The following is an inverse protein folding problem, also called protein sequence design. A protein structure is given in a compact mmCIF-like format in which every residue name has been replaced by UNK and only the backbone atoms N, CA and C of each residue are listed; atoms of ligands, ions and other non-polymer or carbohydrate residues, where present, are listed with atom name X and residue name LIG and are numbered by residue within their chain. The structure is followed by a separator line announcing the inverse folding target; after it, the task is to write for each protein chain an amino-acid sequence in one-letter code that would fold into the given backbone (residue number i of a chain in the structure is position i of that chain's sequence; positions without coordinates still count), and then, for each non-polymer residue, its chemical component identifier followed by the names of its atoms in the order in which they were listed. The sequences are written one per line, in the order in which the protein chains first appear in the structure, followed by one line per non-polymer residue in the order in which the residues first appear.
data_IF_890000321139
#
_entry.id   IF_890000321139
#
_cell.length_a   1.000
_cell.length_b   1.000
_cell.length_c   1.000
_cell.angle_alpha   90.00
_cell.angle_beta   90.00
_cell.angle_gamma   90.00
#
_symmetry.space_group_name_H-M   'P 1'
#
loop_
_entity.id
_entity.type
_entity.pdbx_description
1 polymer ?
#
# COMPACT_ATOMS: atom_id res chain seq x y z
N UNK A 1 -31.48 19.48 -5.08
CA UNK A 1 -31.99 18.07 -5.07
C UNK A 1 -30.60 16.82 -4.87
N UNK A 2 -31.13 16.09 -3.57
CA UNK A 2 -29.65 15.04 -3.85
C UNK A 2 -29.56 14.41 -4.76
N UNK A 3 -30.29 14.26 -5.62
CA UNK A 3 -30.64 13.85 -7.62
C UNK A 3 -29.19 14.30 -8.18
N UNK A 4 -28.50 15.43 -7.43
CA UNK A 4 -27.35 16.56 -8.46
C UNK A 4 -26.17 16.67 -7.82
N UNK A 5 -26.05 16.03 -6.85
CA UNK A 5 -24.57 15.84 -6.40
C UNK A 5 -24.02 14.91 -7.21
N UNK A 6 -22.42 15.48 -7.40
CA UNK A 6 -21.95 14.97 -8.66
C UNK A 6 -20.73 13.70 -7.79
N UNK A 7 -21.15 12.50 -7.22
CA UNK A 7 -20.51 11.47 -6.27
C UNK A 7 -19.65 10.63 -6.55
N UNK A 8 -20.05 10.53 -8.26
CA UNK A 8 -19.51 10.18 -9.53
C UNK A 8 -17.88 10.43 -9.38
N UNK A 9 -17.56 11.98 -9.21
CA UNK A 9 -16.20 12.45 -9.41
C UNK A 9 -15.32 12.37 -7.94
N UNK A 10 -15.94 11.62 -6.92
CA UNK A 10 -15.15 11.54 -5.99
C UNK A 10 -14.64 9.92 -5.82
N UNK A 11 -15.95 9.29 -5.79
CA UNK A 11 -16.45 7.94 -5.38
C UNK A 11 -15.97 7.05 -7.09
N UNK A 12 -14.65 6.19 -6.90
CA UNK A 12 -14.25 5.70 -8.47
C UNK A 12 -15.72 4.38 -8.29
N UNK A 13 -16.06 4.10 -7.69
CA UNK A 13 -17.21 2.35 -7.66
C UNK A 13 -18.44 3.18 -7.58
N UNK A 14 -19.14 3.12 -8.85
CA UNK A 14 -20.70 2.95 -8.95
C UNK A 14 -21.80 2.49 -8.11
N UNK A 15 -21.01 1.16 -7.64
CA UNK A 15 -21.97 0.48 -6.79
C UNK A 15 -22.03 1.39 -5.58
N UNK A 16 -20.85 1.57 -4.44
CA UNK A 16 -20.87 2.23 -3.51
C UNK A 16 -21.69 3.96 -3.58
N UNK A 17 -21.60 4.40 -4.83
CA UNK A 17 -22.25 5.61 -5.03
C UNK A 17 -24.18 5.88 -4.56
N UNK A 18 -24.31 4.48 -5.48
CA UNK A 18 -25.57 4.42 -5.66
C UNK A 18 -25.99 3.50 -4.33
N UNK A 19 -25.26 3.45 -3.35
CA UNK A 19 -25.65 2.68 -1.84
C UNK A 19 -25.66 3.89 -1.29
N UNK A 20 -24.51 5.11 -0.94
CA UNK A 20 -24.98 5.91 -0.58
C UNK A 20 -25.99 6.86 -0.83
N UNK A 21 -26.71 7.31 -1.90
CA UNK A 21 -27.80 7.56 -2.66
C UNK A 21 -29.21 6.95 -1.80
N UNK A 22 -29.13 5.51 -2.04
CA UNK A 22 -30.12 4.85 -1.53
C UNK A 22 -30.36 5.03 -0.31
N UNK A 23 -28.90 4.75 0.56
CA UNK A 23 -29.15 4.96 2.28
C UNK A 23 -29.51 6.31 2.81
N UNK A 24 -28.87 7.27 1.85
CA UNK A 24 -29.83 8.79 2.58
C UNK A 24 -30.96 8.79 2.18
N UNK A 25 -31.83 8.02 0.99
CA UNK A 25 -33.19 8.16 1.01
C UNK A 25 -34.30 7.99 1.89
N UNK A 26 -33.65 6.41 2.74
CA UNK A 26 -34.61 5.43 3.54
C UNK A 26 -33.59 5.80 5.02
N UNK A 27 -33.04 6.54 5.24
CA UNK A 27 -32.34 7.15 6.22
C UNK A 27 -33.50 7.46 7.32
N UNK A 28 -33.42 6.87 8.47
CA UNK A 28 -34.57 7.44 9.79
C UNK A 28 -33.88 8.86 10.33
N UNK A 29 -32.85 9.10 9.81
CA UNK A 29 -31.76 10.41 10.72
C UNK A 29 -32.54 11.54 11.01
N UNK A 30 -32.09 12.18 11.79
CA UNK A 30 -32.77 13.93 12.53
C UNK A 30 -32.03 14.36 11.19
N UNK A 31 -32.20 15.82 11.19
CA UNK A 31 -31.48 16.84 10.76
C UNK A 31 -30.93 17.44 11.52
N UNK A 32 -29.80 17.90 11.16
CA UNK A 32 -28.54 18.70 12.24
C UNK A 32 -28.90 20.29 12.14
N UNK A 33 -28.64 20.41 13.68
CA UNK A 33 -28.62 22.15 13.57
C UNK A 33 -27.93 22.84 12.49
N UNK A 34 -28.16 24.41 12.56
CA UNK A 34 -26.99 24.44 11.55
C UNK A 34 -25.85 25.04 12.12
N UNK A 35 -25.72 25.28 13.28
CA UNK A 35 -24.05 25.58 13.91
C UNK A 35 -23.36 24.05 14.16
N UNK A 36 -24.18 22.92 13.73
CA UNK A 36 -23.45 21.73 14.28
C UNK A 36 -22.93 21.29 12.54
N UNK A 37 -24.03 22.05 11.83
CA UNK A 37 -23.41 21.60 10.48
C UNK A 37 -21.98 22.25 9.93
N UNK A 38 -22.33 23.61 10.09
CA UNK A 38 -20.85 24.29 10.25
C UNK A 38 -19.61 23.59 10.91
N UNK A 39 -19.74 23.08 11.94
CA UNK A 39 -19.01 22.67 12.71
C UNK A 39 -18.58 21.47 11.91
N UNK A 40 -19.20 20.50 11.69
CA UNK A 40 -18.94 19.43 10.59
C UNK A 40 -18.14 19.35 9.30
N UNK A 41 -18.72 20.84 8.81
CA UNK A 41 -18.47 21.37 7.36
C UNK A 41 -16.45 21.52 7.59
N UNK A 42 -16.45 22.65 8.81
CA UNK A 42 -15.10 22.84 8.96
C UNK A 42 -14.22 21.48 9.25
N UNK A 43 -14.38 20.74 10.08
CA UNK A 43 -13.21 19.79 10.60
C UNK A 43 -13.23 18.91 8.68
N UNK A 44 -14.32 18.83 8.12
CA UNK A 44 -14.14 17.79 6.88
C UNK A 44 -13.02 18.89 6.30
N UNK A 45 -13.17 20.18 6.47
CA UNK A 45 -12.00 21.30 5.80
C UNK A 45 -10.85 20.88 6.18
N UNK A 46 -10.74 21.36 7.17
CA UNK A 46 -9.35 20.58 8.32
C UNK A 46 -8.91 19.08 7.81
N UNK A 47 -9.28 18.47 7.72
CA UNK A 47 -9.24 16.81 7.54
C UNK A 47 -8.71 16.62 6.15
N UNK A 48 -9.17 17.80 4.74
CA UNK A 48 -8.47 17.87 3.23
C UNK A 48 -7.63 18.64 3.43
N UNK A 49 -7.19 20.00 4.22
CA UNK A 49 -5.81 20.53 4.09
C UNK A 49 -4.62 19.52 4.77
N UNK A 50 -5.19 18.42 6.09
CA UNK A 50 -4.26 17.63 6.65
C UNK A 50 -3.78 16.90 5.47
N UNK A 51 -4.90 16.16 4.74
CA UNK A 51 -4.18 14.99 3.69
C UNK A 51 -3.27 15.71 2.56
N UNK A 52 -3.74 16.78 2.29
CA UNK A 52 -3.02 17.56 1.43
C UNK A 52 -1.28 18.20 2.17
N UNK A 53 -1.29 18.41 3.28
CA UNK A 53 -0.07 18.42 3.70
C UNK A 53 1.17 17.34 4.46
N UNK A 54 0.24 16.45 4.76
CA UNK A 54 0.72 14.64 4.26
C UNK A 54 0.88 14.10 3.10
N UNK A 55 0.47 14.52 2.29
CA UNK A 55 1.37 14.11 0.66
C UNK A 55 2.35 15.52 0.43
N UNK A 56 2.20 16.74 1.24
CA UNK A 56 3.58 17.39 0.70
C UNK A 56 4.88 16.97 1.38
N UNK A 57 4.56 16.34 2.69
CA UNK A 57 5.28 15.82 3.62
C UNK A 57 6.27 14.28 2.65
N UNK A 58 5.41 13.55 2.32
CA UNK A 58 5.55 12.47 1.53
C UNK A 58 6.31 12.59 0.52
N UNK A 59 5.88 13.90 -0.56
CA UNK A 59 6.65 13.57 -1.59
C UNK A 59 8.09 14.38 -1.38
N UNK A 60 8.36 15.29 -0.24
CA UNK A 60 9.25 15.75 0.52
C UNK A 60 10.38 14.71 0.65
N UNK A 61 9.68 13.42 1.55
CA UNK A 61 10.56 12.71 2.06
C UNK A 61 10.76 11.42 1.02
N UNK A 62 10.38 11.75 -0.23
CA UNK A 62 10.24 11.03 -1.75
C UNK A 62 11.51 11.44 -2.31
N UNK A 63 11.92 12.96 -2.52
CA UNK A 63 12.73 13.58 -3.03
C UNK A 63 14.21 13.00 -2.26
N UNK A 64 14.28 13.32 -0.68
CA UNK A 64 14.94 12.89 -0.36
C UNK A 64 15.48 11.33 0.13
N UNK A 65 14.82 10.10 -0.10
CA UNK A 65 15.05 9.01 0.21
C UNK A 65 16.25 8.36 -0.27
N UNK A 66 17.10 8.99 -1.80
CA UNK A 66 17.86 8.49 -2.07
C UNK A 66 19.18 8.19 -1.25
N UNK A 67 19.29 9.76 -0.18
CA UNK A 67 19.98 9.70 0.81
C UNK A 67 19.91 9.35 2.48
N UNK A 68 18.79 9.20 2.11
CA UNK A 68 18.28 8.26 3.72
C UNK A 68 18.12 6.56 3.53
N UNK A 69 17.66 5.90 2.85
CA UNK A 69 17.39 4.93 2.37
C UNK A 69 17.54 4.55 0.90
N UNK A 70 18.86 4.55 0.45
CA UNK A 70 19.10 4.95 -0.83
C UNK A 70 19.01 3.18 -1.82
N UNK A 71 19.18 1.80 -0.41
CA UNK A 71 18.74 0.36 -1.21
C UNK A 71 17.30 -0.17 -0.96
N UNK A 72 16.44 0.77 0.10
CA UNK A 72 15.12 0.25 0.11
C UNK A 72 14.53 1.43 -0.94
N UNK A 73 15.14 2.31 -1.16
CA UNK A 73 14.12 3.28 -2.54
C UNK A 73 14.93 2.14 -4.35
N UNK A 74 15.98 2.29 -3.77
CA UNK A 74 15.85 0.88 -4.94
C UNK A 74 15.32 -0.45 -5.53
N UNK A 75 14.51 -1.17 -4.13
CA UNK A 75 14.30 -2.11 -4.42
C UNK A 75 12.41 -1.80 -4.73
N UNK A 76 11.94 -0.97 -4.23
CA UNK A 76 10.38 -0.46 -4.20
C UNK A 76 10.07 0.87 -4.92
N UNK A 77 10.79 1.57 -5.21
CA UNK A 77 10.90 3.08 -5.26
C UNK A 77 10.35 4.13 -4.28
N UNK A 78 10.82 4.99 -4.68
CA UNK A 78 10.50 6.18 -3.69
C UNK A 78 9.45 6.60 -3.23
N UNK A 79 8.59 6.67 -3.79
CA UNK A 79 7.48 6.88 -2.88
C UNK A 79 6.78 5.59 -2.29
N UNK A 80 6.75 4.50 -2.12
CA UNK A 80 6.53 3.37 -1.44
C UNK A 80 7.46 3.41 -0.36
N UNK A 81 8.56 3.20 -0.45
CA UNK A 81 9.59 3.57 0.58
C UNK A 81 8.98 4.79 1.94
N UNK A 82 8.71 6.06 0.99
CA UNK A 82 8.50 6.87 2.01
C UNK A 82 7.14 6.52 3.08
N UNK A 83 6.12 6.25 2.04
CA UNK A 83 5.38 5.67 2.92
C UNK A 83 5.67 4.92 3.85
N UNK A 84 6.51 3.72 3.94
CA UNK A 84 6.78 3.03 4.54
C UNK A 84 7.58 3.46 5.75
N UNK A 85 8.17 4.35 5.70
CA UNK A 85 9.18 5.16 6.46
C UNK A 85 8.03 6.36 6.97
N UNK A 86 7.40 6.33 6.51
CA UNK A 86 6.28 7.49 7.23
C UNK A 86 5.28 6.77 8.25
N UNK A 87 5.34 5.77 7.94
CA UNK A 87 4.09 4.50 8.85
C UNK A 87 5.05 3.91 10.39
N UNK A 88 6.51 4.14 10.22
CA UNK A 88 7.33 3.04 10.94
C UNK A 88 7.98 4.86 11.81
N UNK A 89 8.24 5.67 11.37
CA UNK A 89 8.74 7.05 11.76
C UNK A 89 10.35 7.14 11.11
N UNK A 90 10.95 5.94 11.00
CA UNK A 90 12.17 6.34 10.91
C UNK A 90 13.30 4.40 10.41
N UNK A 91 13.79 4.38 9.86
CA UNK A 91 14.37 3.62 8.94
C UNK A 91 14.98 2.91 10.06
N UNK A 92 15.49 3.30 11.01
CA UNK A 92 16.15 2.29 12.17
C UNK A 92 14.97 1.49 13.08
N UNK A 93 13.61 2.50 12.84
CA UNK A 93 12.47 1.41 13.56
C UNK A 93 12.18 0.50 12.31
N UNK A 94 12.17 0.58 10.77
CA UNK A 94 11.18 -0.19 9.83
C UNK A 94 12.59 -1.70 9.95
N UNK A 95 14.01 -1.11 10.63
CA UNK A 95 14.95 -2.33 10.41
C UNK A 95 14.69 -3.54 11.26
N UNK A 96 14.34 -3.15 12.48
CA UNK A 96 13.69 -3.77 13.64
C UNK A 96 12.40 -4.44 13.21
N UNK A 97 11.33 -4.42 12.33
CA UNK A 97 10.45 -4.86 11.98
C UNK A 97 10.62 -5.99 11.17
N UNK A 98 10.43 -7.59 11.99
CA UNK A 98 10.45 -8.79 10.90
C UNK A 98 9.39 -8.85 9.59
N UNK A 99 9.36 -9.47 8.37
CA UNK A 99 9.32 -9.60 7.16
C UNK A 99 7.69 -9.49 6.97
N UNK A 100 7.42 -10.59 7.96
CA UNK A 100 6.13 -11.09 7.90
C UNK A 100 5.03 -9.75 8.65
N UNK A 101 5.43 -8.96 9.47
CA UNK A 101 4.63 -7.28 10.23
C UNK A 101 5.02 -6.58 8.70
N UNK A 102 5.86 -6.39 8.88
CA UNK A 102 6.30 -5.74 6.91
C UNK A 102 5.34 -6.02 5.89
N UNK A 103 5.15 -7.12 5.59
CA UNK A 103 4.03 -6.92 4.95
C UNK A 103 2.83 -6.64 4.67
N UNK A 104 2.38 -6.89 6.24
CA UNK A 104 1.17 -6.20 6.51
C UNK A 104 1.04 -4.45 6.94
N UNK A 105 2.45 -3.98 7.12
CA UNK A 105 2.15 -2.45 7.05
C UNK A 105 1.34 -1.49 6.16
N UNK A 106 0.04 -0.99 6.81
CA UNK A 106 -0.57 0.00 6.27
C UNK A 106 -1.69 -0.78 5.71
N UNK A 107 -1.86 -1.80 6.00
CA UNK A 107 -3.25 -2.67 5.06
C UNK A 107 -4.48 -2.03 6.01
N UNK A 108 -5.13 -2.03 5.66
CA UNK A 108 -6.84 -1.20 6.02
C UNK A 108 -7.32 -2.64 7.01
N UNK A 109 -7.54 -2.24 8.03
CA UNK A 109 -8.53 -3.67 9.37
C UNK A 109 -9.80 -3.44 8.87
N UNK A 110 -10.67 -4.31 7.86
CA UNK A 110 -11.42 -4.81 7.59
C UNK A 110 -12.50 -4.46 9.31
N UNK A 111 -13.63 -3.75 8.98
CA UNK A 111 -14.44 -3.52 9.93
C UNK A 111 -15.52 -4.60 9.44
N UNK A 112 -15.72 -5.57 10.28
CA UNK A 112 -16.60 -6.86 10.17
C UNK A 112 -17.86 -6.07 9.93
N UNK A 113 -18.56 -4.80 10.21
CA UNK A 113 -19.93 -4.37 9.97
C UNK A 113 -20.17 -3.76 8.44
N UNK A 114 -18.95 -4.01 7.62
CA UNK A 114 -19.01 -3.28 6.46
C UNK A 114 -19.24 -4.63 5.20
N UNK A 115 -20.22 -5.46 5.59
CA UNK A 115 -20.62 -6.43 4.70
C UNK A 115 -20.46 -6.81 3.77
N UNK A 116 -20.82 -7.77 2.70
CA UNK A 116 -20.18 -8.60 1.46
C UNK A 116 -19.52 -8.32 0.32
N UNK A 117 -19.78 -6.82 0.59
CA UNK A 117 -19.09 -5.91 -0.70
C UNK A 117 -17.47 -5.96 -0.54
N UNK A 118 -16.18 -5.92 0.32
CA UNK A 118 -15.24 -5.79 0.95
C UNK A 118 -14.61 -7.80 0.51
N UNK A 119 -14.58 -7.97 0.29
CA UNK A 119 -14.50 -9.97 -0.17
C UNK A 119 -13.63 -9.28 -1.09
N UNK A 120 -13.16 -8.81 -2.07
CA UNK A 120 -12.17 -8.76 -2.76
C UNK A 120 -11.11 -7.99 -2.95
N UNK A 121 -10.62 -7.17 -1.35
CA UNK A 121 -9.50 -6.67 -1.34
C UNK A 121 -8.96 -7.46 -0.46
N UNK A 122 -7.68 -8.20 -0.82
CA UNK A 122 -6.98 -9.14 -0.90
C UNK A 122 -6.10 -8.94 1.03
N UNK A 123 -6.40 -9.94 1.88
CA UNK A 123 -6.63 -9.67 2.97
C UNK A 123 -5.45 -9.07 4.20
N UNK A 124 -4.06 -9.03 3.06
CA UNK A 124 -2.63 -9.05 3.64
C UNK A 124 -1.95 -8.02 2.79
N UNK A 125 -2.57 -7.26 1.68
CA UNK A 125 -1.76 -6.20 1.38
C UNK A 125 -1.86 -4.99 1.60
N UNK A 126 -0.76 -5.07 2.63
CA UNK A 126 -0.08 -3.23 2.52
C UNK A 126 0.06 -2.32 1.60
N UNK A 127 0.82 -1.72 2.15
CA UNK A 127 1.28 -0.24 1.25
C UNK A 127 2.43 -1.18 0.18
N UNK A 128 3.10 -2.09 -0.13
CA UNK A 128 3.99 -3.03 -0.65
C UNK A 128 2.73 -3.56 -1.70
N UNK A 129 1.53 -3.73 -1.63
CA UNK A 129 0.64 -4.87 -2.73
C UNK A 129 0.87 -3.32 -4.11
N UNK A 130 1.31 -1.91 -3.47
CA UNK A 130 1.20 -0.88 -4.62
C UNK A 130 2.47 -0.64 -5.23
N UNK A 131 3.12 -1.56 -5.08
CA UNK A 131 4.62 -1.92 -5.61
C UNK A 131 4.34 -2.41 -7.06
N UNK A 132 5.01 -1.92 -7.90
CA UNK A 132 4.84 -2.49 -9.25
C UNK A 132 5.73 -3.81 -9.39
N UNK A 133 6.48 -4.52 -8.70
CA UNK A 133 6.78 -5.74 -8.35
C UNK A 133 5.60 -6.85 -8.43
N UNK A 134 4.76 -6.23 -7.58
CA UNK A 134 3.69 -7.01 -6.71
C UNK A 134 2.22 -7.02 -7.71
N UNK A 135 2.24 -5.66 -8.08
CA UNK A 135 1.07 -4.84 -9.04
C UNK A 135 0.97 -5.97 -10.53
N UNK A 136 2.48 -6.01 -11.24
CA UNK A 136 2.43 -6.43 -11.95
C UNK A 136 2.18 -8.10 -11.81
N UNK A 137 2.38 -8.67 -11.35
CA UNK A 137 2.23 -10.20 -10.45
C UNK A 137 0.42 -11.09 -11.08
N UNK A 138 0.43 -12.03 -11.46
CA UNK A 138 -0.89 -12.62 -11.68
C UNK A 138 -1.55 -12.91 -10.02
N UNK A 139 -2.86 -11.97 -10.09
CA UNK A 139 -3.39 -12.79 -8.64
C UNK A 139 -3.10 -13.46 -7.88
N UNK A 140 -3.20 -14.75 -8.21
CA UNK A 140 -2.70 -16.15 -7.43
C UNK A 140 -1.46 -16.27 -7.22
N UNK A 141 -0.32 -15.36 -7.39
CA UNK A 141 1.51 -15.49 -7.29
C UNK A 141 1.31 -13.58 -6.69
N UNK A 142 0.16 -12.85 -6.75
CA UNK A 142 0.52 -11.94 -5.53
C UNK A 142 0.92 -12.22 -4.32
N UNK A 143 0.14 -12.73 -3.69
CA UNK A 143 0.41 -13.17 -1.99
C UNK A 143 2.04 -13.69 -2.11
N UNK A 144 2.28 -14.89 -2.85
CA UNK A 144 4.04 -15.17 -2.87
C UNK A 144 5.09 -13.93 -3.44
N UNK A 145 5.00 -13.26 -3.90
CA UNK A 145 5.21 -11.88 -4.44
C UNK A 145 5.76 -10.79 -3.13
N UNK A 146 4.34 -10.71 -2.63
CA UNK A 146 4.44 -9.92 -1.53
C UNK A 146 5.20 -10.56 -0.22
N UNK A 147 5.09 -11.41 -0.13
CA UNK A 147 5.69 -12.42 0.99
C UNK A 147 7.64 -12.06 0.11
N UNK A 148 7.88 -12.00 -0.76
CA UNK A 148 9.25 -12.20 -1.40
C UNK A 148 10.02 -10.70 -0.81
N UNK A 149 8.89 -9.49 -1.42
CA UNK A 149 9.36 -7.61 -1.82
C UNK A 149 9.27 -7.82 0.01
N UNK A 150 8.60 -8.32 0.93
CA UNK A 150 9.16 -8.01 2.08
C UNK A 150 9.97 -8.26 3.09
N UNK A 151 10.55 -9.56 2.38
CA UNK A 151 11.45 -10.42 3.01
C UNK A 151 13.00 -9.39 2.59
N UNK A 152 12.67 -8.57 1.31
CA UNK A 152 13.68 -8.32 0.56
C UNK A 152 14.13 -6.66 1.24
N UNK A 153 12.97 -6.36 1.49
CA UNK A 153 12.55 -4.83 2.16
C UNK A 153 12.91 -4.96 3.17
N UNK A 154 12.74 -6.24 4.58
CA UNK A 154 13.78 -6.10 5.73
C UNK A 154 15.13 -5.87 5.58
N UNK A 155 15.78 -6.96 4.64
CA UNK A 155 17.04 -6.93 4.39
C UNK A 155 17.77 -5.44 4.44
N UNK A 156 17.11 -4.74 3.10
CA UNK A 156 17.54 -3.47 2.74
C UNK A 156 17.51 -2.80 3.38
N UNK A 157 16.36 -2.55 4.52
CA UNK A 157 16.35 -1.78 5.66
C UNK A 157 17.39 -1.87 6.84
N UNK A 158 17.81 -2.97 7.00
CA UNK A 158 18.79 -3.13 7.72
C UNK A 158 20.12 -2.59 7.14
N UNK A 159 20.49 -2.92 5.98
CA UNK A 159 21.60 -2.49 5.46
C UNK A 159 21.37 -1.06 5.35
N UNK A 160 20.75 0.27 5.43
CA UNK A 160 20.42 1.42 5.23
C UNK A 160 20.13 1.71 6.48
N UNK A 161 20.13 0.77 7.40
CA UNK A 161 20.06 1.91 9.01
C UNK A 161 21.34 1.44 9.43
N UNK A 162 22.54 1.06 9.47
CA UNK A 162 23.42 0.00 9.60
C UNK A 162 24.58 1.00 8.50
N UNK A 163 24.49 1.27 7.67
CA UNK A 163 25.24 1.74 6.42
C UNK A 163 26.46 3.27 7.34
N UNK A 164 27.40 3.02 6.97
CA UNK A 164 28.18 4.21 7.51
C UNK A 164 27.76 5.82 6.83
N UNK A 165 27.65 6.53 7.81
CA UNK A 165 26.88 7.76 7.18
C UNK A 165 28.04 8.55 5.80
N UNK A 166 27.31 9.07 5.25
CA UNK A 166 27.98 9.08 3.65
C UNK A 166 28.40 8.52 2.51
N UNK A 167 27.74 7.03 2.92
CA UNK A 167 27.72 6.00 1.78
C UNK A 167 26.27 6.09 1.14
N UNK A 168 26.14 6.38 0.05
CA UNK A 168 24.80 6.64 -0.65
C UNK A 168 24.69 5.23 -1.84
N UNK A 169 25.25 4.13 -1.60
CA UNK A 169 25.56 3.13 -2.80
C UNK A 169 24.34 2.54 -3.15
N UNK A 170 23.83 2.03 -3.87
CA UNK A 170 22.18 0.99 -4.10
C UNK A 170 22.40 -0.24 -4.76
N UNK A 171 23.61 -0.62 -4.83
CA UNK A 171 24.16 -1.68 -5.06
C UNK A 171 23.21 -2.76 -4.68
N UNK A 172 23.10 -3.43 -3.48
CA UNK A 172 22.41 -4.11 -2.76
C UNK A 172 20.75 -4.03 -3.07
N UNK A 173 20.10 -2.86 -2.99
CA UNK A 173 18.71 -2.52 -3.55
C UNK A 173 18.58 -3.29 -4.98
N UNK A 174 19.80 -2.57 -5.94
CA UNK A 174 19.36 -3.41 -7.42
C UNK A 174 19.29 -4.30 -7.62
N UNK A 175 20.56 -5.32 -6.66
CA UNK A 175 20.93 -6.81 -6.67
C UNK A 175 19.54 -6.88 -6.63
N UNK A 176 19.05 -7.04 -5.46
CA UNK A 176 17.46 -7.59 -4.65
C UNK A 176 16.44 -7.38 -5.81
N UNK A 177 16.51 -6.48 -6.16
CA UNK A 177 15.10 -5.98 -7.05
C UNK A 177 15.53 -6.78 -8.40
N UNK A 178 16.43 -7.07 -9.01
CA UNK A 178 16.89 -7.94 -10.14
C UNK A 178 16.60 -9.31 -9.67
N UNK A 179 16.48 -9.74 -8.52
CA UNK A 179 17.16 -10.99 -7.67
C UNK A 179 15.07 -11.37 -7.58
N UNK A 180 14.79 -9.96 -7.52
CA UNK A 180 12.46 -10.48 -6.62
C UNK A 180 12.23 -10.74 -8.65
N UNK A 181 12.71 -9.54 -9.66
CA UNK A 181 12.08 -9.85 -10.37
C UNK A 181 12.33 -11.00 -11.63
N UNK A 182 13.50 -11.89 -11.23
CA UNK A 182 13.78 -13.25 -11.84
C UNK A 182 13.04 -14.02 -10.79
N UNK A 183 12.65 -14.21 -9.68
CA UNK A 183 12.22 -14.92 -9.24
C UNK A 183 10.14 -15.00 -9.38
N UNK A 184 9.92 -13.68 -9.80
CA UNK A 184 8.70 -13.40 -9.90
C UNK A 184 8.48 -13.83 -11.29
N UNK A 185 9.56 -13.53 -12.28
CA UNK A 185 9.35 -14.42 -13.86
C UNK A 185 9.26 -15.42 -14.32
N UNK A 186 10.25 -16.46 -13.17
CA UNK A 186 10.04 -17.70 -13.00
C UNK A 186 9.11 -18.25 -12.59
N UNK A 187 8.26 -17.79 -11.70
CA UNK A 187 7.26 -18.50 -11.64
C UNK A 187 5.72 -18.41 -12.30
N UNK A 188 6.20 -17.38 -13.27
CA UNK A 188 4.55 -16.81 -14.39
C UNK A 188 5.10 -18.07 -15.79
N UNK A 189 6.20 -18.36 -16.08
CA UNK A 189 6.50 -20.24 -16.61
C UNK A 189 5.66 -21.05 -16.04
N UNK A 190 4.98 -21.66 -17.22
CA UNK A 190 4.39 -23.11 -16.90
C UNK A 190 5.26 -23.75 -16.80
N UNK A 191 4.84 -24.82 -15.39
CA UNK A 191 5.48 -25.67 -15.48
C UNK A 191 6.26 -26.55 -16.38
N UNK A 192 7.36 -27.58 -16.30
CA UNK A 192 7.63 -28.03 -17.44
C UNK A 192 7.10 -29.07 -17.48
N UNK A 193 6.59 -30.31 -18.84
CA UNK A 193 5.48 -31.60 -18.56
C UNK A 193 6.62 -32.40 -17.80
N UNK A 194 5.76 -33.05 -16.69
CA UNK A 194 6.04 -33.99 -15.62
C UNK A 194 6.70 -35.62 -16.89
N UNK A 195 7.42 -35.67 -16.67
CA UNK A 195 7.78 -36.88 -17.75
C UNK A 195 6.86 -38.28 -17.39
N UNK A 196 6.61 -39.29 -18.35
CA UNK A 196 5.74 -40.38 -17.94
C UNK A 196 6.30 -41.17 -17.05
N UNK A 197 5.88 -41.10 -15.79
CA UNK A 197 6.08 -42.35 -14.60
C UNK A 197 6.36 -43.45 -15.25
N UNK A 198 7.19 -43.89 -15.08
CA UNK A 198 7.65 -45.35 -15.27
C UNK A 198 6.18 -46.15 -14.58
N UNK A 199 5.76 -47.39 -15.35
CA UNK A 199 4.75 -48.52 -14.18
C UNK A 199 6.05 -48.89 -13.41
N UNK A 200 5.22 -49.22 -12.38
CA UNK A 200 5.83 -50.35 -11.17
C UNK A 200 6.62 -51.54 -12.21
#
# INVERSE_FOLDING_TARGET
KMNELPLNTILSNPSVAMMVRITATTTSGKQLQPTDMERALRAADVMLELEENKEKILRFIASRMKVIASNTSALVGSEIAAKLLALTGSIQKLSQIPSCNIQVLGALKRNAQAGFLINNVPEHFGIIGQCELVRNCPWEMRQKALRLVAAKISLCARVDAHKPPGTFNATVGEKLHKECFQKIEKWQEPAPPKPPRPLP
#
